data_IF_028242960779
#
_entry.id   IF_028242960779
#
_cell.length_a   1.000
_cell.length_b   1.000
_cell.length_c   1.000
_cell.angle_alpha   90.00
_cell.angle_beta   90.00
_cell.angle_gamma   90.00
#
_symmetry.space_group_name_H-M   'P 1'
#
loop_
_entity.id
_entity.type
_entity.pdbx_description
1 polymer ?
#
# COMPACT_ATOMS: atom_id res chain seq x y z
N UNK A 1 -63.02 -26.96 3.58
CA UNK A 1 -63.03 -27.43 2.89
C UNK A 1 -61.37 -26.78 1.60
N UNK A 2 -60.45 -27.72 1.04
CA UNK A 2 -59.33 -27.59 0.81
C UNK A 2 -59.48 -26.35 -0.23
N UNK A 3 -58.57 -25.17 -0.45
CA UNK A 3 -57.33 -26.25 -1.45
C UNK A 3 -56.26 -24.43 -1.34
N UNK A 4 -55.00 -24.85 -0.97
CA UNK A 4 -53.60 -24.30 -1.29
C UNK A 4 -52.87 -25.10 -0.72
N UNK A 5 -52.34 -26.24 -0.74
CA UNK A 5 -51.58 -26.86 -1.68
C UNK A 5 -50.07 -25.55 -1.72
N UNK A 6 -48.96 -26.06 -1.13
CA UNK A 6 -48.05 -25.92 -1.59
C UNK A 6 -47.15 -24.76 -2.17
N UNK A 7 -46.74 -24.09 -1.29
CA UNK A 7 -45.54 -23.23 -2.01
C UNK A 7 -44.41 -23.06 -1.27
N UNK A 8 -43.43 -23.79 -1.58
CA UNK A 8 -41.98 -23.17 -1.73
C UNK A 8 -40.99 -23.40 0.22
N UNK A 9 -40.65 -25.26 0.64
CA UNK A 9 -39.31 -25.00 0.62
C UNK A 9 -38.89 -24.67 -0.26
N UNK A 10 -37.37 -24.02 -0.65
CA UNK A 10 -36.47 -24.11 -0.89
C UNK A 10 -35.32 -22.72 -1.18
N UNK A 11 -33.76 -22.92 -0.79
CA UNK A 11 -33.23 -22.36 -1.07
C UNK A 11 -32.91 -20.39 -0.18
N UNK A 12 -31.73 -20.70 0.62
CA UNK A 12 -30.51 -20.93 0.73
C UNK A 12 -30.22 -19.38 0.99
N UNK A 13 -28.96 -19.14 1.89
CA UNK A 13 -28.67 -17.48 1.86
C UNK A 13 -28.02 -17.23 0.80
N UNK A 14 -28.16 -16.15 0.11
CA UNK A 14 -27.65 -15.53 -0.94
C UNK A 14 -26.31 -14.95 -0.60
N UNK A 15 -25.05 -15.95 -0.78
CA UNK A 15 -23.84 -15.40 -1.64
C UNK A 15 -23.29 -14.40 -0.62
N UNK A 16 -22.25 -15.24 0.26
CA UNK A 16 -20.42 -14.42 0.37
C UNK A 16 -20.30 -13.78 -0.06
N UNK A 17 -20.11 -12.43 -0.33
CA UNK A 17 -18.86 -11.25 -0.61
C UNK A 17 -18.54 -11.11 0.38
N UNK A 18 -16.89 -11.11 0.41
CA UNK A 18 -16.12 -10.72 1.30
C UNK A 18 -14.84 -12.10 1.56
N UNK A 19 -14.00 -12.31 0.63
CA UNK A 19 -12.97 -13.12 0.52
C UNK A 19 -12.13 -12.53 -0.41
N UNK A 20 -11.83 -12.33 -1.03
CA UNK A 20 -11.45 -12.53 -2.65
C UNK A 20 -10.02 -11.06 -2.24
N UNK A 21 -9.99 -10.21 -1.18
CA UNK A 21 -9.13 -9.42 -0.90
C UNK A 21 -7.52 -9.87 0.16
N UNK A 22 -8.48 -11.01 0.85
CA UNK A 22 -7.23 -11.82 1.57
C UNK A 22 -6.43 -12.81 0.57
N UNK A 23 -7.11 -13.40 -0.64
CA UNK A 23 -6.41 -14.23 -1.10
C UNK A 23 -5.10 -13.94 -1.86
N UNK A 24 -5.43 -12.48 -2.46
CA UNK A 24 -4.02 -12.15 -2.64
C UNK A 24 -2.96 -11.51 -2.01
N UNK A 25 -3.25 -11.32 -0.57
CA UNK A 25 -2.21 -11.31 0.46
C UNK A 25 -1.71 -12.62 0.80
N UNK A 26 -2.56 -13.45 1.23
CA UNK A 26 -2.28 -15.42 1.70
C UNK A 26 -1.12 -15.92 0.22
N UNK A 27 -1.71 -15.05 -0.97
CA UNK A 27 -0.84 -15.35 -2.14
C UNK A 27 0.55 -14.78 -1.89
N UNK A 28 0.73 -13.60 -1.40
CA UNK A 28 2.05 -13.01 -1.57
C UNK A 28 3.16 -13.32 -0.24
N UNK A 29 2.15 -13.80 0.98
CA UNK A 29 2.63 -14.29 2.19
C UNK A 29 3.36 -15.77 2.23
N UNK A 30 2.62 -16.72 1.15
CA UNK A 30 3.18 -18.03 0.71
C UNK A 30 4.24 -17.68 0.01
N UNK A 31 4.47 -16.75 -1.06
CA UNK A 31 5.48 -16.77 -1.86
C UNK A 31 6.82 -16.11 -1.11
N UNK A 32 6.19 -15.02 -0.09
CA UNK A 32 7.71 -14.65 0.54
C UNK A 32 7.89 -15.34 1.49
N UNK A 33 7.11 -16.96 2.32
CA UNK A 33 7.89 -17.95 3.09
C UNK A 33 8.90 -19.25 2.18
N UNK A 34 8.58 -19.00 1.02
CA UNK A 34 8.97 -19.34 -0.24
C UNK A 34 10.61 -18.80 -0.60
N UNK A 35 10.62 -17.42 -0.48
CA UNK A 35 11.65 -16.87 -0.50
C UNK A 35 12.62 -17.21 0.74
N UNK A 36 13.93 -17.85 0.71
CA UNK A 36 15.12 -18.12 1.16
C UNK A 36 16.45 -16.82 0.69
N UNK A 37 16.40 -16.53 -0.43
CA UNK A 37 17.10 -15.58 -0.62
C UNK A 37 16.87 -14.14 -0.25
N UNK A 38 18.27 -13.79 0.35
CA UNK A 38 18.03 -11.67 1.27
C UNK A 38 18.57 -11.21 -0.14
N UNK A 39 17.32 -10.48 -1.32
CA UNK A 39 17.76 -9.90 -1.53
C UNK A 39 16.52 -9.15 -2.16
N UNK A 40 16.87 -8.35 -3.33
CA UNK A 40 15.86 -7.31 -3.62
C UNK A 40 14.37 -7.86 -3.54
N UNK A 41 14.12 -8.92 -4.65
CA UNK A 41 13.04 -9.75 -4.84
C UNK A 41 12.38 -9.51 -3.36
N UNK A 42 13.05 -10.23 -2.34
CA UNK A 42 12.38 -10.28 -0.82
C UNK A 42 11.79 -8.73 -0.31
N UNK A 43 12.79 -7.63 -0.67
CA UNK A 43 12.54 -6.73 -0.16
C UNK A 43 10.68 -5.68 -0.38
N UNK A 44 11.14 -6.41 -2.10
CA UNK A 44 10.42 -5.48 -2.82
C UNK A 44 9.13 -6.77 -2.87
N UNK A 45 8.93 -7.81 -2.11
CA UNK A 45 7.88 -8.62 -2.01
C UNK A 45 7.03 -8.18 -0.17
N UNK A 46 8.24 -7.84 0.78
CA UNK A 46 8.11 -7.37 2.19
C UNK A 46 7.11 -6.08 1.87
N UNK A 47 7.67 -5.15 1.09
CA UNK A 47 7.37 -3.81 0.80
C UNK A 47 6.13 -3.72 0.47
N UNK A 48 5.19 -4.68 -0.90
CA UNK A 48 4.35 -4.79 -1.22
C UNK A 48 3.20 -5.38 -0.40
N UNK A 49 4.03 -6.41 0.72
CA UNK A 49 2.93 -7.26 1.26
C UNK A 49 1.97 -5.83 2.53
N UNK A 50 3.00 -5.18 3.12
CA UNK A 50 2.95 -3.93 3.67
C UNK A 50 1.64 -3.03 3.27
N UNK A 51 2.44 -2.51 2.54
CA UNK A 51 1.50 -1.57 1.35
C UNK A 51 -0.23 -2.21 1.01
N UNK A 52 -0.14 -3.55 1.24
CA UNK A 52 -1.62 -4.19 0.66
C UNK A 52 -2.11 -4.27 2.33
N UNK A 53 -1.61 -4.48 3.46
CA UNK A 53 -2.33 -4.82 4.21
C UNK A 53 -2.41 -3.57 5.54
N UNK A 54 -2.04 -2.10 4.92
CA UNK A 54 -1.68 -1.30 5.83
C UNK A 54 -3.22 -0.60 6.53
N UNK A 55 -3.97 -1.20 5.73
CA UNK A 55 -5.81 -0.93 5.81
C UNK A 55 -6.29 -1.47 7.01
N UNK A 56 -5.55 -2.81 6.46
CA UNK A 56 -6.62 -4.18 7.23
C UNK A 56 -5.51 -4.26 8.59
N UNK A 57 -4.55 -4.45 8.55
CA UNK A 57 -3.88 -4.22 9.84
C UNK A 57 -3.00 -3.86 9.80
N UNK A 58 -2.50 -2.58 10.65
CA UNK A 58 -1.38 -2.05 10.72
C UNK A 58 -0.19 -2.36 11.36
N UNK A 59 -0.54 -3.37 12.20
CA UNK A 59 0.74 -3.98 13.12
C UNK A 59 1.50 -4.82 12.33
N UNK A 60 0.43 -5.87 11.82
CA UNK A 60 1.14 -6.58 10.97
C UNK A 60 2.31 -5.77 9.16
N UNK A 61 1.40 -5.14 9.06
CA UNK A 61 2.23 -4.32 8.02
C UNK A 61 3.07 -3.33 8.57
N UNK A 62 3.33 -3.04 9.79
CA UNK A 62 4.56 -2.48 9.99
C UNK A 62 5.73 -3.60 10.28
N UNK A 63 5.03 -4.72 10.64
CA UNK A 63 6.38 -5.71 10.53
C UNK A 63 6.96 -5.94 9.45
N UNK A 64 6.20 -6.48 8.66
CA UNK A 64 6.88 -6.49 7.40
C UNK A 64 7.71 -5.15 6.35
N UNK A 65 7.30 -4.17 7.07
CA UNK A 65 8.02 -2.97 6.76
C UNK A 65 9.04 -2.90 7.23
N UNK A 66 9.06 -3.08 8.46
CA UNK A 66 10.65 -3.28 9.46
C UNK A 66 11.38 -4.19 8.88
N UNK A 67 11.01 -5.30 8.40
CA UNK A 67 11.88 -6.39 8.12
C UNK A 67 12.17 -5.64 6.41
N UNK A 68 11.52 -5.43 5.72
CA UNK A 68 11.85 -4.73 4.64
C UNK A 68 13.09 -4.09 4.69
N UNK A 69 12.47 -2.65 5.53
CA UNK A 69 13.80 -1.60 6.11
C UNK A 69 15.10 -1.93 6.10
N UNK A 70 15.17 -2.92 7.53
CA UNK A 70 16.39 -3.80 7.63
C UNK A 70 17.19 -4.52 6.46
N UNK A 71 16.82 -5.27 5.67
CA UNK A 71 16.83 -6.33 4.79
C UNK A 71 17.49 -4.99 3.37
N UNK A 72 16.44 -4.11 3.03
CA UNK A 72 17.36 -3.32 2.58
C UNK A 72 18.78 -2.35 2.28
N UNK A 73 18.52 -1.91 3.92
CA UNK A 73 19.58 -1.42 4.50
C UNK A 73 21.10 -2.88 4.39
N UNK A 74 20.93 -3.67 4.70
CA UNK A 74 21.31 -5.01 4.44
C UNK A 74 22.62 -4.78 3.22
N UNK A 75 21.30 -5.08 2.20
CA UNK A 75 21.89 -4.84 0.60
C UNK A 75 22.09 -3.71 -0.17
N UNK A 76 21.95 -3.12 0.68
CA UNK A 76 22.15 -1.48 0.18
C UNK A 76 21.19 -1.27 -1.21
N UNK A 77 19.46 -1.59 -1.02
CA UNK A 77 18.61 -1.71 -2.05
C UNK A 77 17.82 -0.45 -1.65
N UNK A 78 18.75 0.83 -2.39
CA UNK A 78 17.74 2.05 -2.16
C UNK A 78 16.58 2.28 -2.66
N UNK A 79 16.36 1.59 -3.75
CA UNK A 79 14.35 1.17 -4.29
C UNK A 79 13.71 1.17 -3.24
N UNK A 80 14.04 -0.12 -2.70
CA UNK A 80 13.45 -0.66 -1.17
C UNK A 80 13.09 0.62 0.21
N UNK A 81 14.39 1.33 0.03
CA UNK A 81 14.26 2.07 1.31
C UNK A 81 12.98 3.31 0.90
N UNK A 82 12.98 3.73 -0.30
CA UNK A 82 12.20 4.85 -0.92
C UNK A 82 10.47 4.22 -0.60
N UNK A 83 10.55 2.89 -0.89
CA UNK A 83 9.48 1.63 -1.50
C UNK A 83 8.90 2.14 0.01
N UNK A 84 9.71 1.85 1.28
CA UNK A 84 9.22 1.80 2.80
C UNK A 84 9.09 2.88 3.48
N UNK A 85 9.64 4.39 3.10
CA UNK A 85 9.38 5.34 3.48
C UNK A 85 8.00 5.89 3.25
N UNK A 86 7.67 5.30 1.47
CA UNK A 86 6.77 5.94 1.02
C UNK A 86 5.26 5.15 2.14
N UNK A 87 5.55 3.97 2.25
CA UNK A 87 4.20 2.83 2.85
C UNK A 87 4.21 3.25 4.38
N UNK A 88 5.37 3.56 4.88
CA UNK A 88 5.51 4.30 6.37
C UNK A 88 4.47 5.81 6.66
N UNK A 89 4.83 6.64 4.84
CA UNK A 89 4.03 7.75 5.11
C UNK A 89 2.40 7.78 4.75
N UNK A 90 2.00 6.69 4.35
CA UNK A 90 0.55 6.05 3.73
C UNK A 90 0.21 5.67 5.53
N UNK A 91 0.37 5.02 5.71
CA UNK A 91 0.66 4.44 7.37
C UNK A 91 0.03 5.88 7.98
N UNK A 92 0.79 6.74 8.43
CA UNK A 92 0.55 7.59 9.39
C UNK A 92 -0.29 8.64 8.53
N UNK A 93 -0.05 8.79 7.12
CA UNK A 93 -1.88 9.23 7.02
C UNK A 93 -3.23 8.61 6.70
N UNK A 94 -3.07 7.45 6.77
CA UNK A 94 -4.23 6.77 7.71
C UNK A 94 -4.53 6.38 8.78
N UNK A 95 -3.79 7.19 9.84
CA UNK A 95 -3.84 7.33 11.28
C UNK A 95 -4.23 9.10 11.34
N UNK A 96 -4.27 10.11 10.43
CA UNK A 96 -4.91 10.98 10.54
C UNK A 96 -3.45 12.02 10.56
N UNK A 97 -1.76 11.24 10.56
CA UNK A 97 -0.57 12.05 10.53
C UNK A 97 -0.65 12.56 9.42
N UNK A 98 -1.18 13.68 8.94
CA UNK A 98 -0.77 13.93 7.64
C UNK A 98 0.10 14.23 7.81
N UNK A 99 0.87 15.43 8.15
CA UNK A 99 1.89 16.84 8.34
C UNK A 99 3.10 15.45 8.24
N UNK A 100 3.12 14.41 9.60
CA UNK A 100 3.94 13.37 9.63
C UNK A 100 4.45 12.67 7.75
N UNK A 101 3.09 12.26 7.04
CA UNK A 101 2.71 11.33 6.24
C UNK A 101 3.52 12.36 5.02
N UNK A 102 3.26 14.11 4.99
CA UNK A 102 4.29 14.48 3.67
C UNK A 102 5.21 14.36 4.06
N UNK A 103 6.50 15.46 5.63
CA UNK A 103 7.42 15.17 5.95
C UNK A 103 7.88 13.93 5.09
N UNK A 104 7.87 12.62 5.38
CA UNK A 104 8.03 11.16 4.62
C UNK A 104 7.73 11.37 3.48
N UNK A 105 7.04 11.80 2.95
CA UNK A 105 7.05 11.38 1.34
C UNK A 105 7.91 12.88 0.41
N UNK A 106 8.09 14.09 1.46
CA UNK A 106 9.47 14.48 0.75
C UNK A 106 10.42 14.09 0.65
N UNK A 107 10.70 13.32 1.85
CA UNK A 107 12.32 12.78 2.48
C UNK A 107 12.39 11.15 1.08
N UNK A 108 11.40 10.90 1.00
CA UNK A 108 11.49 9.53 0.15
C UNK A 108 11.69 10.27 -1.60
N UNK A 109 10.39 11.33 -1.89
CA UNK A 109 11.28 11.88 -3.03
C UNK A 109 12.48 12.79 -3.49
N UNK A 110 13.00 13.07 -2.41
CA UNK A 110 14.60 13.40 -2.14
C UNK A 110 15.33 12.24 -2.96
N UNK A 111 15.20 11.42 -2.12
CA UNK A 111 16.25 10.15 -2.88
C UNK A 111 15.48 9.38 -3.96
N UNK A 112 14.26 9.29 -4.35
CA UNK A 112 13.62 9.24 -5.45
C UNK A 112 14.08 9.61 -6.97
N UNK A 113 14.36 10.81 -6.93
CA UNK A 113 15.13 12.21 -7.41
C UNK A 113 16.61 12.07 -7.72
N UNK A 114 17.24 12.10 -6.54
CA UNK A 114 18.65 11.87 -6.90
C UNK A 114 19.22 10.21 -7.50
N UNK A 115 18.49 9.44 -7.24
CA UNK A 115 18.30 8.09 -8.09
C UNK A 115 17.50 7.86 -9.69
N UNK A 116 17.24 9.05 -10.03
CA UNK A 116 16.30 9.44 -11.52
C UNK A 116 14.97 7.77 -10.87
N UNK A 117 13.72 7.68 -10.04
CA UNK A 117 13.69 6.28 -10.17
C UNK A 117 12.15 7.06 -10.22
N UNK A 118 11.91 7.29 -11.37
CA UNK A 118 10.47 8.17 -11.83
C UNK A 118 9.17 7.41 -11.60
N UNK A 119 9.01 6.02 -11.84
CA UNK A 119 7.75 5.65 -11.06
C UNK A 119 7.20 5.33 -9.85
N UNK A 120 8.22 6.05 -9.04
CA UNK A 120 8.64 5.95 -7.91
C UNK A 120 8.03 7.59 -7.66
N UNK A 121 8.96 8.82 -8.07
CA UNK A 121 8.48 9.69 -7.94
C UNK A 121 6.98 10.32 -8.58
N UNK A 122 6.34 9.25 -9.60
CA UNK A 122 4.77 9.68 -10.16
C UNK A 122 4.14 9.29 -8.61
N UNK A 123 4.89 8.21 -8.15
CA UNK A 123 3.34 7.58 -6.90
C UNK A 123 3.47 8.72 -5.61
N UNK A 124 5.00 9.28 -5.33
CA UNK A 124 4.90 10.02 -4.88
C UNK A 124 4.46 11.33 -4.69
N UNK A 125 4.42 11.97 -5.69
CA UNK A 125 3.22 12.71 -6.06
C UNK A 125 2.18 12.47 -6.41
N UNK A 126 1.43 11.62 -6.49
CA UNK A 126 0.67 10.77 -6.44
C UNK A 126 0.37 10.92 -5.02
N UNK A 127 0.62 10.36 -3.79
CA UNK A 127 0.20 10.29 -2.46
C UNK A 127 0.24 11.87 -1.79
N UNK A 128 1.45 12.57 -2.23
CA UNK A 128 1.19 13.76 -1.58
C UNK A 128 0.14 14.81 -2.48
N UNK A 129 -0.12 14.60 -3.31
CA UNK A 129 -1.60 15.12 -4.26
C UNK A 129 -2.54 14.99 -3.48
N UNK A 130 -3.04 13.30 -3.44
CA UNK A 130 -4.05 12.98 -1.93
C UNK A 130 -4.19 13.51 -1.10
N UNK A 131 -2.94 13.29 -0.41
CA UNK A 131 -2.52 13.72 1.08
C UNK A 131 -3.00 15.71 1.46
N UNK A 132 -2.48 16.10 0.32
CA UNK A 132 -2.87 17.44 0.40
C UNK A 132 -4.79 17.91 -0.17
N UNK A 133 -5.49 17.27 -0.58
CA UNK A 133 -6.93 17.31 -0.64
C UNK A 133 -7.41 17.24 0.97
N UNK A 134 -6.88 15.52 1.69
CA UNK A 134 -7.20 15.80 3.32
C UNK A 134 -6.67 16.63 3.90
N UNK A 135 -5.79 17.51 3.83
CA UNK A 135 -5.16 19.11 4.49
C UNK A 135 -6.28 20.29 3.85
N UNK A 136 -6.99 20.18 2.67
CA UNK A 136 -7.58 21.30 2.39
C UNK A 136 -7.24 22.25 1.49
N UNK A 137 -5.71 22.11 0.82
CA UNK A 137 -4.61 22.45 -0.03
C UNK A 137 -4.70 22.28 -0.75
N UNK A 138 -6.18 22.33 -1.70
CA UNK A 138 -6.50 22.41 -3.05
C UNK A 138 -5.69 22.16 -3.85
N UNK A 139 -4.93 23.38 -3.85
CA UNK A 139 -3.48 24.07 -5.13
C UNK A 139 -2.28 23.33 -5.20
N UNK A 140 -2.06 22.92 -3.87
CA UNK A 140 -0.94 22.28 -4.10
C UNK A 140 -1.40 20.86 -4.24
N UNK A 141 -2.70 20.10 -3.82
CA UNK A 141 -2.74 18.78 -4.62
C UNK A 141 -2.79 19.14 -6.43
N UNK A 142 -3.36 19.78 -6.44
CA UNK A 142 -3.22 20.07 -8.41
C UNK A 142 -2.77 19.78 -9.06
N UNK A 143 -0.92 20.45 -8.24
CA UNK A 143 -0.11 20.64 -8.57
C UNK A 143 0.94 19.32 -8.38
N UNK A 144 1.08 18.38 -7.14
CA UNK A 144 1.19 17.59 -7.21
C UNK A 144 0.95 16.32 -7.91
N UNK A 145 -0.59 16.62 -8.29
CA UNK A 145 -1.40 15.29 -9.28
C UNK A 145 -0.67 15.46 -10.52
N UNK A 146 -1.02 16.92 -11.30
CA UNK A 146 -0.29 17.14 -12.41
C UNK A 146 0.88 16.80 -12.47
N UNK A 147 1.91 16.67 -11.27
CA UNK A 147 3.13 16.36 -11.91
C UNK A 147 3.42 14.81 -11.84
N UNK A 148 2.77 14.08 -10.84
CA UNK A 148 2.69 12.58 -11.19
C UNK A 148 1.92 12.42 -12.57
N UNK A 149 1.14 12.65 -13.22
CA UNK A 149 0.98 12.73 -14.77
C UNK A 149 1.70 12.43 -15.37
N UNK A 150 2.78 13.96 -15.17
CA UNK A 150 4.00 14.19 -16.08
C UNK A 150 5.14 13.54 -15.90
N UNK A 151 5.06 12.56 -15.11
CA UNK A 151 6.25 11.97 -15.00
C UNK A 151 6.36 10.60 -15.85
N UNK A 152 5.20 9.63 -16.08
CA UNK A 152 5.02 9.40 -17.16
C UNK A 152 5.48 9.60 -19.10
#
# INVERSE_FOLDING_TARGET
MNYLKLLLILLLPTYHSITAQNTETDSLITKLNNLTKEDSVKVNLLNKIAFKTYISDINKAVGYLNEAKKLSKKINYTKGIVNNIRTEALIESYKGEFLIAVELLYKALNIAEKNKYNYLIANIYNDLGVINIKLDNIEKAKLFLNRSLKTY
#
